data_IF_608007165890
#
_entry.id   IF_608007165890
#
_cell.length_a   1.000
_cell.length_b   1.000
_cell.length_c   1.000
_cell.angle_alpha   90.00
_cell.angle_beta   90.00
_cell.angle_gamma   90.00
#
_symmetry.space_group_name_H-M   'P 1'
#
loop_
_entity.id
_entity.type
_entity.pdbx_description
1 polymer ?
#
# COMPACT_ATOMS: atom_id res chain seq x y z
N UNK A 1 -13.02 7.78 2.43
CA UNK A 1 -14.26 6.99 1.69
C UNK A 1 -13.16 7.34 0.32
N UNK A 2 -13.11 6.40 -1.07
CA UNK A 2 -12.02 6.45 -1.94
C UNK A 2 -12.44 7.36 -2.75
N UNK A 3 -11.47 8.30 -3.51
CA UNK A 3 -12.09 9.03 -4.52
C UNK A 3 -12.40 8.48 -5.79
N UNK A 4 -13.74 9.09 -6.71
CA UNK A 4 -14.15 8.32 -7.95
C UNK A 4 -14.84 9.42 -8.63
N UNK A 5 -15.12 9.23 -9.64
CA UNK A 5 -15.92 10.12 -10.61
C UNK A 5 -17.24 9.60 -10.24
N UNK A 6 -18.44 10.51 -10.65
CA UNK A 6 -19.93 10.46 -10.96
C UNK A 6 -19.84 9.93 -11.86
N UNK A 7 -20.80 9.31 -12.77
CA UNK A 7 -21.12 8.77 -14.26
C UNK A 7 -22.79 8.61 -14.17
N UNK A 8 -23.57 9.32 -15.25
CA UNK A 8 -25.04 9.26 -15.45
C UNK A 8 -24.32 8.51 -16.78
N UNK A 9 -25.63 7.64 -16.74
CA UNK A 9 -26.10 7.06 -18.47
C UNK A 9 -27.10 6.94 -19.01
N UNK A 10 -27.44 8.13 -19.85
CA UNK A 10 -28.58 8.25 -21.08
C UNK A 10 -28.72 7.24 -22.22
N UNK A 11 -27.43 6.07 -22.50
CA UNK A 11 -27.70 4.81 -23.14
C UNK A 11 -28.19 4.13 -22.80
N UNK A 12 -29.08 3.72 -23.46
CA UNK A 12 -30.07 1.76 -22.61
C UNK A 12 -29.58 1.32 -21.60
N UNK A 13 -29.50 1.06 -20.44
CA UNK A 13 -28.74 0.06 -20.06
C UNK A 13 -29.90 -1.21 -20.06
N UNK A 14 -28.86 -2.48 -19.76
CA UNK A 14 -29.30 -4.02 -19.93
C UNK A 14 -30.98 -3.78 -19.10
N UNK A 15 -30.42 -3.29 -17.94
CA UNK A 15 -31.89 -3.27 -16.79
C UNK A 15 -32.49 -1.87 -16.54
N UNK A 16 -33.53 -1.73 -17.67
CA UNK A 16 -34.39 -0.26 -17.45
C UNK A 16 -34.72 0.10 -16.06
N UNK A 17 -34.35 -0.65 -14.91
CA UNK A 17 -34.40 -0.02 -13.38
C UNK A 17 -33.52 0.58 -13.17
N UNK A 18 -32.45 0.40 -13.40
CA UNK A 18 -30.83 0.88 -13.69
C UNK A 18 -30.52 2.05 -13.95
N UNK A 19 -31.57 2.84 -15.12
CA UNK A 19 -31.21 3.70 -15.85
C UNK A 19 -31.21 5.25 -15.39
N UNK A 20 -32.20 5.69 -14.28
CA UNK A 20 -31.71 6.69 -13.45
C UNK A 20 -30.90 6.76 -12.12
N UNK A 21 -30.06 5.89 -12.02
CA UNK A 21 -29.40 5.64 -10.92
C UNK A 21 -27.77 6.73 -11.27
N UNK A 22 -27.49 7.13 -10.10
CA UNK A 22 -26.15 7.82 -9.99
C UNK A 22 -24.47 6.54 -9.97
N UNK A 23 -23.93 6.45 -10.76
CA UNK A 23 -23.05 5.44 -11.31
C UNK A 23 -21.18 6.26 -10.68
N UNK A 24 -20.76 5.13 -10.11
CA UNK A 24 -19.24 5.52 -9.77
C UNK A 24 -18.16 4.95 -10.56
N UNK A 25 -17.46 5.21 -11.08
CA UNK A 25 -16.10 5.03 -11.79
C UNK A 25 -15.03 5.34 -11.20
N UNK A 26 -13.74 4.66 -11.28
CA UNK A 26 -12.47 4.89 -11.04
C UNK A 26 -11.50 4.63 -12.63
N UNK A 27 -12.10 4.38 -13.38
CA UNK A 27 -11.55 3.61 -14.75
C UNK A 27 -11.05 5.05 -15.06
N UNK A 28 -11.62 6.39 -14.84
CA UNK A 28 -11.00 7.57 -15.24
C UNK A 28 -10.29 8.45 -14.59
N UNK A 29 -10.69 9.84 -14.79
CA UNK A 29 -8.98 10.66 -13.55
C UNK A 29 -9.18 10.05 -12.52
N UNK A 30 -10.18 9.98 -11.55
CA UNK A 30 -10.76 9.75 -10.37
C UNK A 30 -10.66 11.50 -9.12
N UNK A 31 -11.12 12.66 -10.26
CA UNK A 31 -11.02 13.79 -9.70
C UNK A 31 -12.13 14.31 -8.70
N UNK A 32 -13.44 13.65 -8.76
CA UNK A 32 -14.38 13.93 -8.26
C UNK A 32 -15.28 14.63 -9.55
N UNK A 33 -14.93 14.31 -10.96
CA UNK A 33 -15.54 14.71 -11.99
C UNK A 33 -16.65 14.52 -12.01
N UNK A 34 -17.63 14.97 -13.00
CA UNK A 34 -19.23 14.28 -13.35
C UNK A 34 -19.40 13.56 -15.07
N UNK A 35 -19.50 13.07 -15.25
CA UNK A 35 -19.69 12.49 -16.63
C UNK A 35 -21.13 11.95 -16.78
N UNK A 36 -21.38 12.34 -18.06
CA UNK A 36 -22.38 11.62 -18.64
C UNK A 36 -22.11 10.30 -19.84
N UNK A 37 -22.48 9.55 -20.03
CA UNK A 37 -23.07 8.74 -21.17
C UNK A 37 -24.05 9.13 -21.71
N UNK A 38 -23.75 9.95 -23.04
CA UNK A 38 -25.02 10.64 -23.68
C UNK A 38 -25.89 9.42 -24.08
N UNK A 39 -27.15 9.50 -24.80
CA UNK A 39 -27.80 8.81 -25.43
C UNK A 39 -27.42 8.68 -27.17
N UNK A 40 -26.86 8.71 -27.82
CA UNK A 40 -25.60 8.64 -28.28
C UNK A 40 -24.51 8.48 -28.53
N UNK A 41 -23.98 7.40 -27.40
CA UNK A 41 -23.11 6.81 -26.87
C UNK A 41 -21.67 7.45 -26.18
N UNK A 42 -21.83 9.09 -26.46
CA UNK A 42 -20.57 10.03 -26.29
C UNK A 42 -20.49 9.64 -24.88
N UNK A 43 -18.78 9.93 -24.21
CA UNK A 43 -18.47 10.10 -22.74
C UNK A 43 -17.92 11.55 -23.04
N UNK A 44 -19.28 12.37 -21.60
CA UNK A 44 -19.26 13.81 -21.52
C UNK A 44 -18.63 14.39 -20.45
N UNK A 45 -17.78 14.40 -20.29
CA UNK A 45 -17.07 15.63 -18.42
C UNK A 45 -17.98 16.73 -18.88
N UNK A 46 -19.08 17.04 -17.39
CA UNK A 46 -19.29 18.08 -17.82
C UNK A 46 -18.64 19.07 -16.94
N UNK A 47 -19.64 20.82 -17.36
CA UNK A 47 -18.86 21.48 -17.02
C UNK A 47 -19.12 21.63 -15.31
N UNK A 48 -18.94 22.06 -14.59
CA UNK A 48 -18.79 22.11 -12.96
C UNK A 48 -17.46 22.18 -12.14
N UNK A 49 -17.60 22.97 -11.25
CA UNK A 49 -16.47 23.79 -10.00
C UNK A 49 -15.85 22.34 -9.29
N UNK A 50 -14.97 22.05 -9.95
CA UNK A 50 -14.19 20.69 -9.73
C UNK A 50 -14.11 20.61 -8.62
N UNK A 51 -13.85 20.07 -7.55
CA UNK A 51 -13.20 19.87 -6.36
C UNK A 51 -11.88 19.77 -6.15
N UNK A 52 -11.78 21.68 -5.71
CA UNK A 52 -10.19 21.98 -6.02
C UNK A 52 -9.99 23.33 -6.37
N UNK A 53 -11.41 23.65 -7.46
CA UNK A 53 -11.22 24.85 -7.84
C UNK A 53 -10.96 25.43 -9.24
N UNK A 54 -10.46 24.38 -9.93
CA UNK A 54 -10.02 23.89 -11.26
C UNK A 54 -11.35 23.20 -11.90
N UNK A 55 -12.20 23.75 -12.30
CA UNK A 55 -13.36 23.39 -12.83
C UNK A 55 -13.26 23.47 -14.45
N UNK A 56 -13.99 22.38 -15.07
CA UNK A 56 -14.66 22.40 -16.54
C UNK A 56 -15.19 24.00 -17.00
N UNK A 57 -14.76 25.09 -17.74
CA UNK A 57 -15.81 26.56 -17.91
C UNK A 57 -16.80 25.38 -19.08
N UNK A 58 -16.82 24.50 -19.84
CA UNK A 58 -17.85 23.93 -20.30
C UNK A 58 -17.65 22.46 -20.61
N UNK A 59 -18.33 22.00 -20.95
CA UNK A 59 -18.97 20.43 -21.89
C UNK A 59 -18.18 19.80 -22.39
N UNK A 60 -17.03 18.49 -22.18
CA UNK A 60 -15.67 18.30 -23.09
C UNK A 60 -16.42 17.15 -23.46
N UNK A 61 -16.05 16.74 -24.28
CA UNK A 61 -16.07 15.30 -25.16
C UNK A 61 -14.98 14.68 -24.64
N UNK A 62 -15.40 13.58 -24.51
CA UNK A 62 -14.23 12.59 -24.03
C UNK A 62 -13.78 11.60 -24.61
N UNK A 63 -13.45 11.70 -25.75
CA UNK A 63 -13.11 10.68 -26.81
C UNK A 63 -12.72 8.87 -26.52
N UNK A 64 -13.34 8.24 -25.52
CA UNK A 64 -12.49 6.81 -24.82
C UNK A 64 -12.38 6.22 -26.20
N UNK A 65 -11.36 5.20 -25.57
CA UNK A 65 -11.51 4.13 -26.74
C UNK A 65 -11.10 2.75 -25.58
N UNK A 66 -11.60 1.69 -25.19
CA UNK A 66 -11.85 0.41 -23.88
C UNK A 66 -12.98 0.62 -23.23
N UNK A 67 -12.74 0.26 -22.38
CA UNK A 67 -13.69 -0.29 -21.67
C UNK A 67 -13.47 0.14 -20.15
N UNK A 68 -14.71 0.85 -19.62
CA UNK A 68 -15.01 1.08 -18.35
C UNK A 68 -16.18 0.89 -17.48
N UNK A 69 -15.75 0.53 -15.96
CA UNK A 69 -16.76 -0.49 -14.97
C UNK A 69 -17.28 1.46 -14.61
N UNK A 70 -18.50 0.94 -14.62
CA UNK A 70 -19.46 1.81 -13.91
C UNK A 70 -20.31 1.12 -12.78
N UNK A 71 -20.22 1.78 -11.21
CA UNK A 71 -21.09 0.63 -10.30
C UNK A 71 -21.84 1.78 -9.29
N UNK A 72 -22.91 1.14 -8.60
CA UNK A 72 -23.27 1.57 -7.44
C UNK A 72 -23.94 0.80 -6.61
N UNK A 73 -24.66 1.15 -5.32
CA UNK A 73 -25.09 0.61 -4.64
C UNK A 73 -26.68 1.01 -4.04
N UNK A 74 -27.14 -0.10 -4.58
CA UNK A 74 -28.85 0.11 -4.28
C UNK A 74 -29.48 -0.61 -3.41
N UNK A 75 -29.67 -0.28 -1.49
CA UNK A 75 -29.56 -1.55 -0.92
C UNK A 75 -31.12 -1.91 -0.87
N UNK A 76 -31.89 -1.88 -1.94
CA UNK A 76 -33.15 -2.30 -2.20
C UNK A 76 -33.24 -3.19 -2.90
N UNK A 77 -32.43 -3.60 -3.88
CA UNK A 77 -31.75 -3.99 -5.24
C UNK A 77 -31.49 -5.67 -4.62
N UNK A 78 -31.47 -6.49 -5.34
CA UNK A 78 -30.47 -8.07 -4.82
C UNK A 78 -30.23 -8.38 -6.31
N UNK A 79 -28.34 -8.35 -6.25
CA UNK A 79 -28.01 -8.01 -5.27
C UNK A 79 -27.75 -6.62 -4.75
N UNK A 80 -27.68 -6.13 -3.88
CA UNK A 80 -27.33 -4.87 -3.74
C UNK A 80 -26.50 -3.75 -4.67
N UNK A 81 -25.37 -4.06 -4.69
CA UNK A 81 -23.98 -3.84 -5.98
C UNK A 81 -24.67 -4.21 -7.46
N UNK A 82 -24.65 -2.97 -8.09
CA UNK A 82 -24.51 -3.25 -9.34
C UNK A 82 -23.49 -2.90 -10.18
N UNK A 83 -23.27 -3.33 -10.89
CA UNK A 83 -21.94 -3.27 -11.70
C UNK A 83 -22.26 -3.44 -13.41
N UNK A 84 -21.55 -2.71 -14.15
CA UNK A 84 -21.84 -2.58 -15.76
C UNK A 84 -20.31 -2.68 -16.17
N UNK A 85 -20.43 -2.87 -17.35
CA UNK A 85 -18.77 -2.46 -18.51
C UNK A 85 -19.55 -1.98 -19.24
N UNK A 86 -18.89 -0.54 -19.60
CA UNK A 86 -18.92 0.28 -20.99
C UNK A 86 -18.20 0.19 -21.98
N UNK A 87 -18.21 -0.72 -23.07
CA UNK A 87 -17.07 -0.37 -23.80
C UNK A 87 -17.17 0.76 -24.72
N UNK A 88 -16.40 1.64 -25.17
CA UNK A 88 -16.15 2.84 -25.98
C UNK A 88 -15.47 2.01 -27.35
N UNK A 89 -15.68 2.46 -28.74
CA UNK A 89 -14.82 2.02 -29.59
C UNK A 89 -15.13 3.22 -30.69
N UNK A 90 -14.17 3.91 -30.78
CA UNK A 90 -14.06 5.18 -31.39
C UNK A 90 -14.49 6.45 -31.02
N UNK A 91 -14.78 6.40 -29.70
CA UNK A 91 -15.31 7.70 -28.23
C UNK A 91 -16.72 7.41 -28.78
N UNK A 92 -16.87 6.14 -29.21
CA UNK A 92 -18.87 5.90 -28.66
C UNK A 92 -18.85 4.56 -27.75
N UNK A 93 -20.22 4.30 -27.47
CA UNK A 93 -20.12 3.56 -26.70
C UNK A 93 -20.87 2.53 -27.96
N UNK A 94 -20.07 1.00 -27.53
CA UNK A 94 -20.16 -0.11 -28.68
C UNK A 94 -21.74 -1.35 -28.23
N UNK A 95 -21.23 -1.58 -26.68
CA UNK A 95 -22.23 -1.81 -25.79
C UNK A 95 -22.30 -1.46 -24.29
N UNK A 96 -23.17 -2.32 -23.47
CA UNK A 96 -23.12 -2.04 -22.42
C UNK A 96 -23.83 -3.58 -21.80
N UNK A 97 -22.99 -3.91 -20.90
CA UNK A 97 -23.49 -5.84 -20.28
C UNK A 97 -23.03 -5.41 -18.93
N UNK A 98 -23.81 -6.00 -18.56
CA UNK A 98 -23.41 -6.35 -16.63
C UNK A 98 -21.97 -7.34 -16.66
N UNK A 99 -21.34 -7.04 -15.42
CA UNK A 99 -20.13 -7.52 -15.21
C UNK A 99 -20.26 -8.80 -14.89
N UNK A 100 -20.87 -9.30 -14.24
CA UNK A 100 -21.41 -10.42 -13.85
C UNK A 100 -21.55 -11.72 -15.40
N UNK A 101 -21.77 -10.71 -16.60
CA UNK A 101 -21.46 -11.40 -17.83
C UNK A 101 -20.57 -12.10 -18.46
N UNK A 102 -19.84 -10.68 -18.43
CA UNK A 102 -18.32 -10.79 -19.20
C UNK A 102 -17.52 -11.52 -18.42
N UNK A 103 -17.79 -11.95 -16.81
CA UNK A 103 -17.09 -12.98 -16.14
C UNK A 103 -17.21 -14.45 -16.67
N UNK A 104 -18.68 -14.59 -17.02
CA UNK A 104 -18.80 -16.07 -17.15
C UNK A 104 -18.60 -15.84 -18.59
N UNK A 105 -18.01 -15.19 -19.68
CA UNK A 105 -18.07 -15.30 -21.03
C UNK A 105 -16.47 -15.50 -20.95
N UNK A 106 -15.97 -14.93 -20.07
CA UNK A 106 -14.36 -15.38 -20.08
C UNK A 106 -14.55 -16.57 -19.33
N UNK A 107 -13.95 -18.12 -20.33
CA UNK A 107 -12.83 -18.73 -19.37
C UNK A 107 -12.15 -18.80 -18.28
N UNK A 108 -12.15 -17.84 -17.61
CA UNK A 108 -11.42 -17.48 -16.38
C UNK A 108 -12.03 -18.37 -15.24
N UNK A 109 -11.41 -19.19 -14.82
CA UNK A 109 -11.79 -20.20 -13.29
C UNK A 109 -12.36 -18.72 -12.37
N UNK A 110 -13.23 -19.05 -11.37
CA UNK A 110 -13.85 -17.83 -10.34
C UNK A 110 -12.45 -17.93 -9.37
N UNK A 111 -12.24 -16.30 -8.81
CA UNK A 111 -11.19 -16.17 -7.95
C UNK A 111 -11.57 -16.46 -6.20
N UNK A 112 -11.44 -17.85 -6.49
CA UNK A 112 -11.50 -18.32 -5.14
C UNK A 112 -9.92 -18.18 -4.31
N UNK A 113 -9.71 -17.03 -4.02
CA UNK A 113 -8.57 -16.72 -3.15
C UNK A 113 -8.87 -17.44 -1.74
N UNK A 114 -8.30 -18.51 -1.83
CA UNK A 114 -8.53 -19.57 -0.60
C UNK A 114 -6.79 -19.41 -0.66
N UNK A 115 -6.51 -18.66 0.36
CA UNK A 115 -4.85 -18.44 0.71
C UNK A 115 -4.90 -19.25 2.37
N UNK A 116 -5.18 -20.68 1.93
CA UNK A 116 -4.65 -21.46 3.11
C UNK A 116 -2.82 -21.70 2.79
N UNK A 117 -2.26 -21.28 2.95
CA UNK A 117 -0.71 -20.62 3.19
C UNK A 117 -0.03 -21.78 4.58
N UNK A 118 -0.82 -22.75 4.84
CA UNK A 118 -0.19 -23.73 5.86
C UNK A 118 0.03 -25.34 5.55
N UNK A 119 1.46 -24.98 5.44
CA UNK A 119 1.98 -26.73 5.20
C UNK A 119 3.37 -26.41 3.98
N UNK A 120 4.30 -25.92 4.63
CA UNK A 120 5.56 -26.39 3.74
C UNK A 120 7.07 -25.67 4.81
N UNK A 121 6.45 -25.59 6.31
CA UNK A 121 7.97 -26.00 6.84
C UNK A 121 7.28 -27.09 8.18
N UNK A 122 7.25 -27.98 7.48
CA UNK A 122 7.73 -29.25 8.31
C UNK A 122 8.72 -30.50 7.79
N UNK A 123 10.25 -29.72 8.67
CA UNK A 123 11.04 -30.67 8.42
C UNK A 123 11.95 -30.73 7.61
N UNK A 124 13.26 -30.39 8.46
CA UNK A 124 14.23 -31.52 8.49
C UNK A 124 15.37 -30.89 9.70
N UNK A 125 15.42 -31.24 10.69
CA UNK A 125 16.13 -31.27 11.80
C UNK A 125 16.99 -31.77 11.42
N UNK A 126 18.58 -31.60 10.92
CA UNK A 126 19.79 -32.48 11.05
C UNK A 126 20.41 -32.09 12.15
N UNK A 127 20.64 -33.43 13.12
CA UNK A 127 21.50 -32.83 14.24
C UNK A 127 22.99 -32.72 13.70
N UNK A 128 23.64 -31.99 14.07
CA UNK A 128 25.54 -31.89 14.23
C UNK A 128 26.14 -31.99 15.65
N UNK A 129 26.69 -32.70 15.48
CA UNK A 129 27.33 -33.37 16.40
C UNK A 129 28.39 -32.08 17.49
N UNK A 130 28.44 -32.18 18.61
CA UNK A 130 29.11 -31.41 19.50
C UNK A 130 30.80 -32.36 19.35
N UNK A 131 31.95 -30.96 19.26
CA UNK A 131 33.17 -30.87 20.00
C UNK A 131 34.18 -29.86 19.12
N UNK A 132 35.39 -29.84 20.23
CA UNK A 132 35.58 -29.17 21.46
C UNK A 132 36.01 -27.83 21.28
N UNK A 133 35.54 -26.96 22.17
CA UNK A 133 36.04 -25.65 22.78
C UNK A 133 37.47 -25.47 22.63
N UNK A 134 38.69 -24.51 22.60
CA UNK A 134 39.34 -23.83 23.06
C UNK A 134 39.32 -22.74 24.02
N UNK A 135 39.82 -22.63 25.45
CA UNK A 135 39.60 -21.54 25.95
C UNK A 135 39.44 -20.09 26.07
N UNK A 136 38.54 -20.29 26.90
CA UNK A 136 38.51 -18.51 27.63
C UNK A 136 39.69 -17.51 27.68
N UNK A 137 39.88 -16.48 27.25
CA UNK A 137 40.48 -15.81 27.46
C UNK A 137 39.61 -14.17 28.25
N UNK A 138 39.95 -14.03 29.16
CA UNK A 138 39.68 -13.48 30.19
C UNK A 138 39.06 -12.08 30.28
N UNK A 139 38.28 -11.60 31.35
CA UNK A 139 37.69 -10.29 31.64
C UNK A 139 38.13 -9.31 31.34
N UNK A 140 37.97 -7.95 30.97
CA UNK A 140 38.19 -6.90 30.76
C UNK A 140 36.87 -5.96 31.77
N UNK A 141 36.74 -6.36 32.71
CA UNK A 141 36.18 -5.36 33.57
C UNK A 141 36.54 -3.73 33.19
N UNK A 142 35.48 -3.12 33.16
CA UNK A 142 35.36 -1.41 32.86
C UNK A 142 35.56 -0.55 31.38
N UNK A 143 35.17 -1.90 30.19
CA UNK A 143 35.69 -0.99 28.93
C UNK A 143 33.75 -0.22 28.55
N UNK A 144 33.83 0.91 28.64
CA UNK A 144 32.46 1.04 28.12
C UNK A 144 32.10 -0.12 27.07
N UNK A 145 30.76 -0.41 26.52
CA UNK A 145 30.22 -1.15 25.55
C UNK A 145 30.44 -0.44 23.89
N UNK A 146 31.21 -1.79 23.60
CA UNK A 146 31.35 -1.29 21.91
C UNK A 146 29.65 -0.50 21.26
N UNK A 147 29.89 0.19 20.15
CA UNK A 147 28.43 1.20 20.00
C UNK A 147 27.74 -0.08 18.88
N UNK A 148 28.20 -1.71 18.76
CA UNK A 148 27.22 -2.30 18.12
C UNK A 148 26.74 -3.19 19.47
N UNK A 149 27.47 -3.27 20.70
CA UNK A 149 27.09 -3.37 21.92
C UNK A 149 25.73 -2.64 22.70
N UNK A 150 26.85 -1.32 22.45
CA UNK A 150 24.87 -0.23 23.09
C UNK A 150 24.15 -0.83 22.13
N UNK A 151 23.91 -0.71 20.73
CA UNK A 151 22.57 -0.57 19.87
C UNK A 151 21.82 -1.48 20.44
N UNK A 152 22.68 -3.03 21.16
CA UNK A 152 22.02 -4.03 20.88
C UNK A 152 21.15 -4.47 22.58
N UNK A 153 22.36 -3.38 23.67
CA UNK A 153 21.66 -3.26 24.68
C UNK A 153 20.32 -2.24 24.61
N UNK A 154 20.13 -1.61 23.37
CA UNK A 154 19.41 -0.81 23.17
C UNK A 154 18.03 -1.54 22.82
N UNK A 155 18.30 -2.39 21.88
CA UNK A 155 17.16 -2.94 21.35
C UNK A 155 16.53 -3.92 22.29
N UNK A 156 17.33 -4.57 23.16
CA UNK A 156 17.04 -5.56 24.27
C UNK A 156 15.68 -4.40 25.15
N UNK A 157 15.95 -3.46 25.64
CA UNK A 157 15.68 -2.44 26.31
C UNK A 157 14.20 -1.90 26.02
N UNK A 158 14.29 -1.85 24.73
CA UNK A 158 12.77 -1.43 23.72
C UNK A 158 12.21 -2.06 23.25
N UNK A 159 12.50 -4.15 23.54
CA UNK A 159 11.76 -4.84 22.61
C UNK A 159 10.54 -4.62 22.48
N UNK A 160 9.38 -4.86 23.58
CA UNK A 160 7.95 -4.91 24.08
C UNK A 160 7.49 -3.24 22.94
N UNK A 161 8.53 -2.67 22.83
CA UNK A 161 7.82 -1.21 22.39
C UNK A 161 8.07 -1.75 20.82
N UNK A 162 8.81 -1.81 20.68
CA UNK A 162 9.27 -2.49 18.94
C UNK A 162 8.32 -3.72 18.57
N UNK A 163 8.00 -5.00 18.94
CA UNK A 163 7.42 -5.75 19.37
C UNK A 163 5.50 -5.21 19.40
N UNK A 164 5.71 -4.40 19.98
CA UNK A 164 3.70 -3.63 19.99
C UNK A 164 3.84 -2.38 18.63
N UNK A 165 4.71 -1.83 17.99
CA UNK A 165 4.83 -1.10 17.08
C UNK A 165 4.46 -2.11 15.80
N UNK A 166 5.29 -3.11 15.75
CA UNK A 166 5.39 -3.52 14.46
C UNK A 166 3.89 -4.86 14.24
N UNK A 167 3.27 -5.07 15.70
CA UNK A 167 2.14 -5.48 15.55
C UNK A 167 1.45 -4.53 14.59
N UNK A 168 0.88 -3.12 15.58
CA UNK A 168 0.60 -2.24 15.16
C UNK A 168 0.76 -1.75 13.24
N UNK A 169 1.82 -2.00 12.89
CA UNK A 169 2.05 -1.36 12.04
C UNK A 169 1.95 -2.70 10.80
N UNK A 170 1.57 -3.92 11.36
CA UNK A 170 1.42 -5.57 10.79
C UNK A 170 -0.11 -5.57 10.54
N UNK A 171 -1.30 -4.58 11.30
CA UNK A 171 -2.50 -5.22 11.15
C UNK A 171 -3.36 -4.77 9.86
N UNK A 172 -4.49 -4.83 9.88
CA UNK A 172 -5.78 -4.51 8.61
C UNK A 172 -5.44 -3.00 8.42
N UNK A 173 -4.97 -2.17 9.08
CA UNK A 173 -5.11 -0.95 9.59
C UNK A 173 -3.68 -0.01 8.95
N UNK A 174 -3.08 -1.14 9.62
CA UNK A 174 -1.74 -0.34 9.15
C UNK A 174 -0.77 -1.04 7.81
N UNK A 175 -1.45 -2.19 7.61
CA UNK A 175 -0.74 -2.59 6.00
C UNK A 175 -1.45 -2.95 5.29
N UNK A 176 -2.50 -4.12 5.17
CA UNK A 176 -3.38 -3.93 4.52
C UNK A 176 -4.06 -2.95 3.67
N UNK A 177 -5.39 -2.53 4.51
CA UNK A 177 -5.71 -1.84 4.15
C UNK A 177 -5.06 -0.44 2.98
N UNK A 178 -4.08 0.29 3.82
CA UNK A 178 -3.09 1.29 3.15
C UNK A 178 -2.50 0.99 1.83
N UNK A 179 -2.31 -0.20 1.68
CA UNK A 179 -1.64 -0.78 0.73
C UNK A 179 -1.99 -1.37 -0.68
N UNK A 180 -4.04 -2.01 -0.16
CA UNK A 180 -4.77 -2.06 -0.95
C UNK A 180 -4.93 -1.22 -1.55
N UNK A 181 -4.88 0.07 -0.90
CA UNK A 181 -5.75 1.68 -1.37
C UNK A 181 -4.90 1.89 -2.36
N UNK A 182 -3.86 1.36 -2.38
CA UNK A 182 -2.31 1.99 -3.52
C UNK A 182 -3.14 1.33 -5.27
N UNK A 183 -3.85 0.52 -5.04
CA UNK A 183 -4.42 -0.06 -6.07
C UNK A 183 -5.61 0.03 -6.60
N UNK A 184 -6.54 1.01 -5.57
CA UNK A 184 -8.05 1.50 -5.39
C UNK A 184 -7.79 3.51 -5.87
N UNK A 185 -6.52 3.32 -6.62
CA UNK A 185 -6.50 5.13 -6.51
C UNK A 185 -7.19 5.71 -5.17
N UNK A 186 -7.34 5.54 -4.09
CA UNK A 186 -7.20 6.26 -2.83
C UNK A 186 -6.40 7.01 -1.52
N UNK A 187 -6.44 7.80 -1.44
CA UNK A 187 -5.46 8.85 -0.76
C UNK A 187 -5.07 8.65 0.39
N UNK A 188 -5.96 7.76 1.24
CA UNK A 188 -5.45 6.69 2.10
C UNK A 188 -4.46 5.91 2.36
N UNK A 189 -3.80 5.98 1.05
CA UNK A 189 -2.42 5.43 1.11
C UNK A 189 -1.53 6.47 1.87
N UNK A 190 -1.49 7.83 1.84
CA UNK A 190 -0.86 8.44 2.44
C UNK A 190 -0.51 8.78 3.98
N UNK A 191 -2.02 7.56 4.44
CA UNK A 191 -1.48 7.21 5.86
C UNK A 191 -0.58 6.89 6.27
N UNK A 192 0.17 5.93 5.15
CA UNK A 192 1.47 5.55 5.42
C UNK A 192 2.23 6.40 6.27
N UNK A 193 2.26 7.48 5.78
CA UNK A 193 3.57 8.48 6.17
C UNK A 193 3.12 8.20 7.88
N UNK A 194 2.37 8.77 8.46
CA UNK A 194 1.98 8.87 9.45
C UNK A 194 3.08 7.38 10.31
N UNK A 195 2.95 6.42 9.49
CA UNK A 195 3.35 5.58 10.22
C UNK A 195 4.62 4.59 10.22
N UNK A 196 5.02 4.90 9.41
CA UNK A 196 6.86 5.22 8.77
C UNK A 196 7.93 6.51 9.47
N UNK A 197 7.11 6.98 10.19
CA UNK A 197 7.42 8.40 10.53
C UNK A 197 7.50 7.65 12.07
N UNK A 198 6.72 7.31 12.77
CA UNK A 198 6.80 6.85 14.36
C UNK A 198 7.26 5.28 14.05
N UNK A 199 7.74 4.57 12.83
CA UNK A 199 8.93 3.59 12.93
C UNK A 199 10.10 4.33 12.63
N UNK A 200 10.56 5.14 11.80
CA UNK A 200 11.53 6.47 11.72
C UNK A 200 12.42 6.56 12.88
N UNK A 201 10.81 7.10 14.41
CA UNK A 201 11.52 8.00 15.27
C UNK A 201 12.19 6.92 16.42
N UNK A 202 11.13 6.08 16.22
CA UNK A 202 11.36 4.60 17.01
C UNK A 202 12.57 3.91 16.49
N UNK A 203 13.37 3.31 15.91
CA UNK A 203 14.51 3.28 15.56
C UNK A 203 16.13 4.26 15.42
N UNK A 204 15.57 5.68 14.94
CA UNK A 204 16.62 7.00 15.24
C UNK A 204 16.59 6.76 17.29
N UNK A 205 15.29 6.35 17.91
CA UNK A 205 15.80 6.74 19.17
C UNK A 205 16.72 5.37 19.80
N UNK A 206 17.05 4.00 19.36
CA UNK A 206 17.64 2.84 19.46
C UNK A 206 19.26 3.78 20.14
N UNK A 207 19.74 4.44 18.88
CA UNK A 207 20.95 5.02 18.98
C UNK A 207 20.83 6.84 18.47
N UNK A 208 20.30 7.42 19.58
CA UNK A 208 20.34 9.35 19.55
C UNK A 208 21.37 9.59 18.99
N UNK A 209 22.90 9.62 19.31
CA UNK A 209 23.72 10.17 18.83
C UNK A 209 24.13 9.93 17.65
N UNK A 210 23.67 9.14 16.84
CA UNK A 210 23.59 8.58 15.43
C UNK A 210 22.74 8.29 14.09
N UNK A 211 22.92 9.29 13.46
CA UNK A 211 22.17 9.82 12.20
C UNK A 211 21.83 8.18 11.45
N UNK A 212 20.24 7.98 11.15
CA UNK A 212 20.52 6.81 10.33
C UNK A 212 20.63 7.26 9.16
N UNK A 213 21.37 5.98 8.14
CA UNK A 213 21.76 5.77 6.88
C UNK A 213 21.48 6.60 6.11
N UNK A 214 22.05 7.75 5.03
CA UNK A 214 21.88 8.34 4.16
C UNK A 214 20.71 8.18 3.21
N UNK A 215 21.34 6.72 2.79
CA UNK A 215 20.45 6.02 1.30
C UNK A 215 18.83 5.70 2.25
N UNK A 216 18.73 5.32 3.39
CA UNK A 216 17.70 4.89 4.31
C UNK A 216 16.62 6.19 4.40
N UNK A 217 17.64 7.58 4.97
CA UNK A 217 16.58 8.71 5.19
C UNK A 217 16.01 9.25 4.10
N UNK A 218 16.85 9.00 2.94
CA UNK A 218 16.51 9.61 1.57
C UNK A 218 15.17 8.67 0.95
N UNK A 219 15.26 7.67 1.00
CA UNK A 219 14.12 7.11 0.97
C UNK A 219 12.53 7.53 1.66
N UNK A 220 13.28 7.70 3.05
CA UNK A 220 11.82 8.14 3.59
C UNK A 220 11.23 9.64 3.15
N UNK A 221 12.00 10.45 2.95
CA UNK A 221 12.25 11.69 2.82
C UNK A 221 11.38 11.70 1.29
N UNK A 222 11.42 10.48 0.54
CA UNK A 222 10.81 10.76 -1.06
C UNK A 222 9.33 10.32 -0.40
N UNK A 223 8.94 9.46 0.79
CA UNK A 223 7.71 9.48 1.49
C UNK A 223 6.97 9.67 1.99
N UNK A 224 7.82 10.69 2.35
CA UNK A 224 7.10 11.39 3.25
C UNK A 224 6.81 12.86 3.67
N UNK A 225 5.70 13.39 4.32
CA UNK A 225 5.99 14.85 4.24
C UNK A 225 4.82 15.45 3.37
N UNK A 226 4.09 14.85 2.34
CA UNK A 226 2.99 14.97 1.50
C UNK A 226 2.21 15.08 1.97
N UNK A 227 1.36 16.18 0.98
CA UNK A 227 -0.55 16.70 1.28
C UNK A 227 -0.60 15.96 0.28
N UNK A 228 -1.99 14.95 0.04
CA UNK A 228 -3.00 14.70 -0.81
C UNK A 228 -3.38 15.75 -1.97
N UNK A 229 -3.03 15.90 -3.34
CA UNK A 229 -3.90 16.61 -3.71
C UNK A 229 -4.23 15.83 -4.91
N UNK A 230 -5.54 16.58 -5.46
CA UNK A 230 -6.32 15.77 -6.53
C UNK A 230 -5.21 15.32 -7.58
N UNK A 231 -4.54 15.85 -8.35
CA UNK A 231 -3.91 16.21 -9.67
C UNK A 231 -2.53 14.72 -9.28
N UNK A 232 -2.74 14.06 -8.02
CA UNK A 232 -1.69 13.40 -7.96
C UNK A 232 -2.16 11.76 -8.64
N UNK A 233 -3.63 11.99 -8.90
CA UNK A 233 -4.14 10.80 -9.47
C UNK A 233 -3.86 11.09 -11.00
N UNK A 234 -3.39 11.61 -11.57
CA UNK A 234 -2.95 11.70 -13.05
C UNK A 234 -1.38 11.24 -12.92
N UNK A 235 -0.66 11.14 -12.00
CA UNK A 235 0.61 10.81 -11.53
C UNK A 235 0.61 10.15 -10.30
N UNK A 236 -0.57 9.20 -9.95
CA UNK A 236 -0.36 7.95 -8.86
C UNK A 236 0.26 7.43 -8.65
N UNK A 237 0.98 6.65 -9.29
CA UNK A 237 2.25 5.65 -9.31
C UNK A 237 3.43 6.48 -8.57
N UNK A 238 3.94 7.47 -9.15
CA UNK A 238 5.32 8.32 -9.39
C UNK A 238 5.25 9.04 -7.90
N UNK A 239 3.74 9.69 -7.55
CA UNK A 239 3.34 10.28 -6.23
C UNK A 239 3.26 9.21 -5.36
N UNK A 240 3.02 8.17 -5.07
CA UNK A 240 2.54 7.46 -4.31
C UNK A 240 3.39 6.28 -4.18
N UNK A 241 3.86 5.52 -4.86
CA UNK A 241 5.12 4.66 -5.06
C UNK A 241 6.25 4.91 -3.81
N UNK A 242 6.92 6.02 -3.77
CA UNK A 242 7.55 6.32 -2.80
C UNK A 242 7.30 6.39 -1.23
N UNK A 243 6.14 6.43 -1.11
CA UNK A 243 4.98 6.39 0.42
C UNK A 243 5.37 5.02 0.38
N UNK A 244 5.16 3.62 -0.63
CA UNK A 244 4.96 2.65 0.13
C UNK A 244 6.46 2.05 0.21
N UNK A 245 7.35 2.46 -0.52
CA UNK A 245 8.71 2.20 -0.84
C UNK A 245 9.21 2.45 0.91
N UNK A 246 9.12 3.86 1.37
CA UNK A 246 9.21 4.25 2.49
C UNK A 246 9.06 3.60 3.73
N UNK A 247 7.49 3.44 3.90
CA UNK A 247 6.90 1.88 4.67
C UNK A 247 7.25 1.04 4.78
N UNK A 248 7.88 0.28 3.35
CA UNK A 248 8.50 -1.20 3.69
C UNK A 248 10.21 -1.44 4.42
N UNK A 249 10.61 -0.72 3.82
CA UNK A 249 11.49 0.12 4.10
C UNK A 249 12.00 -0.20 5.67
N UNK A 250 11.31 1.04 6.38
CA UNK A 250 11.50 1.46 7.45
C UNK A 250 10.35 0.10 8.01
N UNK A 251 9.63 -0.07 7.81
CA UNK A 251 8.58 -1.85 8.21
C UNK A 251 9.89 -3.15 8.63
N UNK A 252 10.68 -3.08 6.89
CA UNK A 252 11.82 -3.94 7.38
C UNK A 252 12.61 -4.08 8.17
N UNK A 253 13.35 -2.81 8.79
CA UNK A 253 13.86 -2.29 9.73
C UNK A 253 13.67 -2.44 11.17
N UNK A 254 12.70 -2.38 10.93
CA UNK A 254 11.91 -2.73 12.54
C UNK A 254 11.48 -4.19 12.92
N UNK A 255 11.15 -5.11 11.77
CA UNK A 255 11.09 -6.38 12.28
C UNK A 255 12.65 -6.90 12.05
N UNK A 256 13.59 -6.05 11.64
CA UNK A 256 15.08 -6.48 11.95
C UNK A 256 15.46 -6.49 13.21
N UNK A 257 14.83 -5.30 13.65
CA UNK A 257 15.22 -4.72 15.17
C UNK A 257 14.06 -5.22 16.39
N UNK A 258 13.04 -6.17 16.18
CA UNK A 258 12.29 -7.19 17.13
C UNK A 258 13.44 -8.36 16.65
N UNK A 259 13.69 -8.68 15.32
CA UNK A 259 14.14 -10.26 15.36
C UNK A 259 15.52 -10.34 16.20
N UNK A 260 16.16 -9.42 16.18
CA UNK A 260 17.32 -9.14 16.91
C UNK A 260 17.47 -8.78 18.26
N UNK A 261 16.81 -8.38 18.79
CA UNK A 261 16.50 -8.19 19.91
C UNK A 261 16.79 -9.45 20.91
N UNK A 262 16.73 -9.96 20.63
CA UNK A 262 16.85 -11.57 21.78
C UNK A 262 18.83 -12.08 21.48
N UNK A 263 19.39 -11.26 21.09
CA UNK A 263 21.09 -11.61 20.89
C UNK A 263 21.68 -11.39 21.89
N UNK A 264 22.04 -11.95 22.53
CA UNK A 264 22.98 -11.89 24.11
C UNK A 264 23.89 -11.02 23.55
N UNK A 265 24.72 -11.33 22.74
CA UNK A 265 26.12 -10.72 22.51
C UNK A 265 26.10 -10.51 20.92
N UNK A 266 27.03 -9.73 19.76
CA UNK A 266 26.96 -9.44 18.80
C UNK A 266 27.73 -10.96 17.82
N UNK A 267 26.83 -11.38 17.08
CA UNK A 267 27.77 -12.70 17.11
C UNK A 267 28.53 -12.79 15.50
N UNK A 268 29.39 -13.46 15.89
CA UNK A 268 30.63 -13.97 15.29
C UNK A 268 30.62 -13.84 13.70
N UNK A 269 28.94 -14.62 12.91
CA UNK A 269 29.07 -14.32 11.69
C UNK A 269 27.82 -13.68 11.26
N UNK A 270 27.24 -12.71 10.76
CA UNK A 270 26.63 -11.84 10.87
C UNK A 270 25.62 -11.78 9.95
N UNK A 271 24.29 -12.53 11.25
CA UNK A 271 23.58 -12.73 9.76
C UNK A 271 23.03 -11.21 9.06
N UNK A 272 22.60 -11.87 7.31
CA UNK A 272 22.27 -10.28 6.71
C UNK A 272 21.38 -9.53 7.32
N UNK A 273 20.40 -9.90 8.16
CA UNK A 273 19.24 -8.69 8.87
C UNK A 273 19.85 -8.25 10.00
N UNK A 274 20.62 -8.68 10.54
CA UNK A 274 21.57 -8.23 11.58
C UNK A 274 22.47 -7.14 10.74
N UNK A 275 23.14 -7.36 10.12
CA UNK A 275 24.17 -6.48 9.59
C UNK A 275 23.40 -5.60 8.46
N UNK A 276 22.11 -5.42 8.29
CA UNK A 276 21.63 -4.62 7.74
C UNK A 276 21.13 -3.68 8.77
N UNK A 277 20.86 -3.92 9.97
CA UNK A 277 20.96 -2.69 11.12
C UNK A 277 22.13 -2.16 11.44
N UNK A 278 23.56 -2.64 11.44
CA UNK A 278 24.34 -2.32 11.50
C UNK A 278 24.18 -0.92 10.23
N UNK A 279 24.38 -1.48 9.50
CA UNK A 279 23.95 -0.44 7.83
C UNK A 279 23.42 0.73 8.75
N UNK A 280 22.22 0.52 8.67
CA UNK A 280 21.36 1.66 9.06
C UNK A 280 22.20 2.19 9.99
N UNK A 281 22.95 1.80 11.14
CA UNK A 281 23.68 2.84 12.26
C UNK A 281 24.43 3.50 11.79
N UNK A 282 25.16 3.40 10.80
CA UNK A 282 26.53 3.57 10.00
C UNK A 282 27.54 2.79 11.32
N UNK A 283 27.38 1.46 11.68
CA UNK A 283 27.91 0.70 12.09
C UNK A 283 28.83 0.00 11.32
N UNK A 284 28.86 -0.41 10.21
CA UNK A 284 29.57 -1.05 9.13
C UNK A 284 29.48 -0.12 7.71
#
# INVERSE_FOLDING_TARGET
>A
MGLYDTVYCECPLPDARHQDLDFQTKNLECLMDTYTITQDGRLVRRAGIGFGGEGLDRDTEWPLHGDIRIYTSVKTETPSWIEYVVRFTHGRVEWIRPLAEIRKDSDLPPANLDLSLESSLAGKTAAVAAEPQPAASEAGEGAAPSPEGALLGSLRRDRGELEKLLSECGNHWGYEDPVYRFYHQSFKVYGLQGTTQAIVQKLQALAPDRPLSPWFLQIVEAGTGKTFKYEDNARWTEVTRPILEAFFHARFFLEMAVRYADLQEPPRMLPSGYAALLYLFGLR
#
